data_IF_591354316400
#
_entry.id   IF_591354316400
#
_cell.length_a   1.000
_cell.length_b   1.000
_cell.length_c   1.000
_cell.angle_alpha   90.00
_cell.angle_beta   90.00
_cell.angle_gamma   90.00
#
_symmetry.space_group_name_H-M   'P 1'
#
loop_
_entity.id
_entity.type
_entity.pdbx_description
1 polymer ?
#
# COMPACT_ATOMS: atom_id res chain seq x y z
N UNK A 1 13.34 16.22 22.12
CA UNK A 1 13.04 15.55 21.03
C UNK A 1 12.27 14.06 21.20
N UNK A 2 11.32 13.85 21.61
CA UNK A 2 10.68 12.73 21.61
C UNK A 2 11.09 11.66 20.48
N UNK A 3 11.96 10.75 20.33
CA UNK A 3 11.87 9.93 19.70
C UNK A 3 10.36 9.29 18.98
N UNK A 4 10.04 8.96 18.26
CA UNK A 4 8.88 7.79 17.83
C UNK A 4 9.18 6.70 18.12
N UNK A 5 8.46 5.88 18.29
CA UNK A 5 8.02 4.93 18.72
C UNK A 5 8.59 3.40 17.78
N UNK A 6 9.43 2.71 18.11
CA UNK A 6 9.75 1.32 17.10
C UNK A 6 8.47 0.63 17.26
N UNK A 7 7.80 0.59 15.67
CA UNK A 7 6.76 -0.23 15.22
C UNK A 7 7.57 -1.80 16.05
N UNK A 8 6.21 -2.53 16.45
CA UNK A 8 7.01 -4.14 16.74
C UNK A 8 7.08 -4.70 16.13
N UNK A 9 6.73 -4.86 14.89
CA UNK A 9 6.00 -5.55 13.60
C UNK A 9 5.90 -5.06 12.15
N UNK A 10 5.89 -5.93 10.88
CA UNK A 10 5.47 -5.33 9.78
C UNK A 10 3.83 -5.09 9.89
N UNK A 11 3.38 -5.26 10.76
CA UNK A 11 1.77 -5.65 11.18
C UNK A 11 1.60 -5.51 12.49
N UNK A 12 0.59 -4.61 12.78
CA UNK A 12 0.44 -4.09 14.28
C UNK A 12 -1.02 -4.24 14.49
N UNK A 13 -1.93 -4.65 15.30
CA UNK A 13 -3.61 -4.78 15.60
C UNK A 13 -4.52 -3.76 16.11
N UNK A 14 -5.68 -3.49 16.14
CA UNK A 14 -6.09 -1.89 16.77
C UNK A 14 -5.86 -1.94 18.10
N UNK A 15 -5.09 -3.23 19.07
CA UNK A 15 -5.17 -3.19 20.75
C UNK A 15 -3.92 -1.81 20.68
N UNK A 16 -2.55 -2.70 20.31
CA UNK A 16 -1.55 -2.08 19.74
C UNK A 16 -1.46 -0.62 19.51
N UNK A 17 -2.67 -0.65 18.34
CA UNK A 17 -2.50 1.09 17.68
C UNK A 17 -3.40 2.08 18.59
N UNK A 18 -4.85 1.44 19.36
CA UNK A 18 -5.19 1.86 20.43
C UNK A 18 -4.20 2.67 21.92
N UNK A 19 -3.36 1.88 22.03
CA UNK A 19 -2.38 2.19 23.23
C UNK A 19 -1.25 2.74 22.72
N UNK A 20 -1.04 3.24 21.46
CA UNK A 20 -0.16 4.31 21.23
C UNK A 20 -0.62 5.35 19.89
N UNK A 21 -1.77 5.37 19.96
CA UNK A 21 -2.35 6.13 18.92
C UNK A 21 -1.31 7.52 18.67
N UNK A 22 -1.57 8.24 19.87
CA UNK A 22 -0.79 9.64 19.75
C UNK A 22 0.69 9.56 19.37
N UNK A 23 1.46 8.42 19.26
CA UNK A 23 2.35 8.16 19.11
C UNK A 23 3.31 7.71 17.69
N UNK A 24 1.97 7.43 16.77
CA UNK A 24 2.05 7.29 15.45
C UNK A 24 1.30 8.08 14.77
N UNK A 25 1.98 8.29 13.05
CA UNK A 25 1.08 8.79 12.41
C UNK A 25 -0.05 7.69 11.45
N UNK A 26 -1.11 8.05 11.19
CA UNK A 26 -1.73 7.08 10.56
C UNK A 26 -2.00 7.84 9.26
N UNK A 27 -1.48 6.74 8.46
CA UNK A 27 -2.52 6.87 7.01
C UNK A 27 -3.08 6.14 6.93
N UNK A 28 -4.39 6.81 6.02
CA UNK A 28 -5.79 5.70 5.98
C UNK A 28 -5.84 6.23 4.07
N UNK A 29 -5.63 4.67 3.53
CA UNK A 29 -5.31 4.55 2.25
C UNK A 29 -6.56 4.33 1.83
N UNK A 30 -7.59 5.52 0.88
CA UNK A 30 -8.83 5.31 0.24
C UNK A 30 -8.35 5.45 -0.96
N UNK A 31 -9.91 5.54 -1.76
CA UNK A 31 -9.61 6.29 -3.30
C UNK A 31 -10.28 7.28 -3.37
N UNK A 32 -10.54 8.33 -2.50
CA UNK A 32 -11.73 9.60 -2.51
C UNK A 32 -11.70 9.92 -0.95
N UNK A 33 -12.18 11.35 -1.11
CA UNK A 33 -12.24 12.00 0.12
C UNK A 33 -13.44 11.52 0.70
N UNK A 34 -14.79 11.23 -0.13
CA UNK A 34 -16.23 10.65 0.22
C UNK A 34 -16.34 9.96 1.44
N UNK A 35 -14.97 8.81 0.69
CA UNK A 35 -15.25 7.46 1.07
C UNK A 35 -14.07 7.31 2.66
N UNK A 36 -13.72 8.59 2.89
CA UNK A 36 -13.03 8.70 4.28
C UNK A 36 -13.51 9.77 5.05
N UNK A 37 -14.59 10.58 4.49
CA UNK A 37 -15.43 11.39 5.25
C UNK A 37 -16.72 10.44 5.94
N UNK A 38 -17.83 9.82 4.56
CA UNK A 38 -18.63 9.51 4.91
C UNK A 38 -18.76 8.15 5.67
N UNK A 39 -17.95 7.65 5.87
CA UNK A 39 -17.70 5.86 6.60
C UNK A 39 -17.01 6.41 7.42
N UNK A 40 -16.42 7.40 7.98
CA UNK A 40 -15.52 7.52 8.76
C UNK A 40 -14.27 7.34 8.67
N UNK A 41 -13.08 7.57 9.62
CA UNK A 41 -11.83 7.15 9.21
C UNK A 41 -11.35 7.04 11.55
N UNK A 42 -9.81 6.43 11.04
CA UNK A 42 -9.58 6.52 12.87
C UNK A 42 -8.87 7.93 12.76
N UNK A 43 -9.45 8.25 14.07
CA UNK A 43 -8.84 9.63 15.15
C UNK A 43 -7.54 10.08 14.25
N UNK A 44 -7.35 11.31 14.27
CA UNK A 44 -5.96 11.55 13.48
C UNK A 44 -6.04 11.16 12.01
N UNK A 45 -5.93 10.24 11.43
CA UNK A 45 -5.70 9.76 10.38
C UNK A 45 -5.62 10.29 8.87
N UNK A 46 -4.80 10.37 8.32
CA UNK A 46 -4.53 11.70 7.18
C UNK A 46 -4.81 10.78 5.91
N UNK A 47 -5.52 11.18 4.76
CA UNK A 47 -6.10 10.37 3.54
C UNK A 47 -5.26 10.39 2.62
N UNK A 48 -4.69 9.20 2.66
CA UNK A 48 -3.48 9.08 1.45
C UNK A 48 -4.75 8.23 0.28
N UNK A 49 -4.18 9.24 -0.55
CA UNK A 49 -5.27 8.89 -2.47
C UNK A 49 -4.49 7.56 -3.08
N UNK A 50 -4.78 6.27 -3.33
CA UNK A 50 -4.44 5.46 -3.83
C UNK A 50 -3.83 5.60 -5.37
N UNK A 51 -4.56 6.34 -5.82
CA UNK A 51 -4.51 6.98 -6.88
C UNK A 51 -2.98 7.97 -7.36
N UNK A 52 -3.02 9.14 -5.93
CA UNK A 52 -1.83 9.94 -6.09
C UNK A 52 -0.04 9.28 -6.14
N UNK A 53 -0.17 7.95 -4.97
CA UNK A 53 0.83 7.35 -4.98
C UNK A 53 1.57 6.31 -6.11
N UNK A 54 1.09 6.86 -7.11
CA UNK A 54 1.33 6.03 -8.58
C UNK A 54 1.63 6.84 -9.71
N UNK A 55 2.50 6.68 -10.30
CA UNK A 55 2.50 8.03 -11.76
C UNK A 55 2.59 6.99 -12.47
N UNK A 56 2.03 7.29 -14.08
CA UNK A 56 2.64 7.42 -15.43
C UNK A 56 4.08 7.36 -15.96
N UNK A 57 4.30 6.79 -16.87
CA UNK A 57 5.48 6.53 -17.55
C UNK A 57 5.65 6.31 -18.66
N UNK A 58 5.90 6.77 -19.63
CA UNK A 58 6.25 6.40 -20.92
C UNK A 58 7.60 5.75 -21.69
N UNK A 59 8.02 4.49 -22.00
CA UNK A 59 9.06 3.89 -21.64
C UNK A 59 8.15 3.40 -23.68
N UNK A 60 9.56 3.32 -24.25
CA UNK A 60 9.82 3.23 -25.56
C UNK A 60 8.23 3.30 -26.35
N UNK A 61 7.65 3.85 -25.90
CA UNK A 61 6.64 4.63 -26.79
C UNK A 61 5.31 4.05 -25.92
N UNK A 62 5.37 2.99 -25.09
CA UNK A 62 4.28 2.31 -24.25
C UNK A 62 4.01 3.16 -23.17
N UNK A 63 2.77 3.54 -22.96
CA UNK A 63 2.30 4.73 -21.56
C UNK A 63 2.35 3.46 -20.79
N UNK A 64 2.94 3.60 -19.47
CA UNK A 64 2.46 2.34 -18.68
C UNK A 64 2.02 3.36 -17.52
N UNK A 65 0.93 2.67 -16.90
CA UNK A 65 -0.18 3.51 -15.66
C UNK A 65 0.21 2.88 -14.08
N UNK A 66 -0.03 3.32 -13.27
CA UNK A 66 0.41 2.71 -11.82
C UNK A 66 1.56 2.52 -11.63
N UNK A 67 2.57 3.24 -12.18
CA UNK A 67 4.29 3.03 -12.10
C UNK A 67 4.53 3.53 -10.28
N UNK A 68 5.58 3.00 -10.20
CA UNK A 68 6.23 3.80 -9.23
C UNK A 68 7.12 5.42 -9.15
N UNK A 69 6.67 5.88 -7.89
CA UNK A 69 7.60 7.43 -8.61
C UNK A 69 8.68 7.07 -8.09
N UNK A 70 9.31 8.02 -8.77
CA UNK A 70 11.38 8.54 -8.22
C UNK A 70 11.08 9.09 -6.95
N UNK A 71 12.55 8.77 -6.34
CA UNK A 71 12.57 9.56 -5.42
C UNK A 71 11.61 10.63 -4.94
N UNK A 72 12.20 11.70 -5.39
CA UNK A 72 11.89 13.40 -5.75
C UNK A 72 10.22 13.13 -5.79
N UNK A 73 9.81 12.72 -6.45
CA UNK A 73 8.48 12.76 -6.59
C UNK A 73 7.60 12.43 -4.81
N UNK A 74 8.19 10.83 -5.00
CA UNK A 74 7.82 10.04 -3.12
C UNK A 74 8.27 11.17 -2.08
N UNK A 75 9.46 12.02 -1.99
CA UNK A 75 9.46 13.02 -0.80
C UNK A 75 8.65 13.95 -0.82
N UNK A 76 8.58 14.64 -2.19
CA UNK A 76 7.53 15.75 -1.95
C UNK A 76 5.66 15.22 -1.45
N UNK A 77 5.53 13.97 -1.99
CA UNK A 77 3.93 13.38 -1.81
C UNK A 77 4.14 13.14 0.22
N UNK A 78 4.77 12.52 0.63
CA UNK A 78 4.91 12.18 1.44
C UNK A 78 5.41 13.80 2.87
N UNK A 79 6.18 14.49 2.39
CA UNK A 79 6.52 15.92 3.01
C UNK A 79 4.93 16.45 2.82
N UNK A 80 3.96 16.33 2.03
CA UNK A 80 2.49 17.33 1.81
C UNK A 80 1.59 16.36 2.87
N UNK A 81 1.99 15.14 2.96
CA UNK A 81 1.61 14.29 4.28
C UNK A 81 1.61 14.37 5.55
N UNK A 82 2.86 15.22 5.35
CA UNK A 82 3.14 16.04 7.45
C UNK A 82 4.30 14.44 7.80
N UNK A 83 4.48 13.71 7.02
CA UNK A 83 4.98 12.67 7.70
C UNK A 83 7.27 12.87 7.20
N UNK A 84 7.50 13.36 8.40
CA UNK A 84 8.68 13.36 8.73
C UNK A 84 9.85 11.89 8.54
N UNK A 85 11.09 11.59 8.60
CA UNK A 85 12.47 10.66 8.50
C UNK A 85 12.37 9.77 9.92
N UNK A 86 11.64 10.73 11.16
CA UNK A 86 11.72 10.40 12.67
C UNK A 86 10.10 9.50 12.56
N UNK A 87 9.07 9.82 12.20
CA UNK A 87 7.89 9.00 11.99
C UNK A 87 8.08 7.47 12.62
N UNK A 88 7.08 7.35 13.34
CA UNK A 88 6.49 5.97 13.29
C UNK A 88 5.29 5.97 12.65
N UNK A 89 5.29 4.86 11.44
CA UNK A 89 3.57 4.73 10.52
C UNK A 89 2.69 4.02 10.41
N UNK A 90 1.65 3.99 10.88
CA UNK A 90 0.55 2.93 10.36
C UNK A 90 -0.30 3.24 9.66
N UNK A 91 -0.17 1.99 8.63
CA UNK A 91 -1.03 2.46 7.10
C UNK A 91 -1.98 1.68 7.73
N UNK A 92 -3.42 2.25 7.36
CA UNK A 92 -4.50 1.57 7.42
C UNK A 92 -5.34 1.35 6.09
N UNK A 93 -6.53 0.96 5.92
CA UNK A 93 -7.20 1.01 5.12
C UNK A 93 -8.94 0.45 5.16
N UNK A 94 -9.45 0.61 4.76
CA UNK A 94 -10.91 0.34 5.14
C UNK A 94 -11.92 -0.92 5.25
N UNK A 95 -10.81 -2.00 4.86
CA UNK A 95 -10.71 -3.39 5.79
C UNK A 95 -12.19 -4.11 4.62
N UNK A 96 -13.04 -3.24 4.04
CA UNK A 96 -13.99 -4.07 3.48
C UNK A 96 -13.91 -4.97 2.07
N UNK A 97 -12.99 -4.78 1.18
CA UNK A 97 -12.79 -5.89 0.22
C UNK A 97 -10.96 -5.80 0.13
N UNK A 98 -10.60 -6.78 -1.07
CA UNK A 98 -9.15 -7.30 -1.18
C UNK A 98 -8.35 -5.83 -1.64
N UNK A 99 -9.15 -4.88 -2.02
CA UNK A 99 -8.31 -4.09 -3.30
C UNK A 99 -8.10 -2.79 -2.13
N UNK A 100 -8.46 -2.72 -0.95
CA UNK A 100 -8.28 -2.07 0.17
C UNK A 100 -6.77 -2.27 0.68
N UNK A 101 -6.83 -3.51 0.78
CA UNK A 101 -5.31 -4.13 1.77
C UNK A 101 -4.29 -4.07 0.30
N UNK A 102 -4.54 -4.36 -0.91
CA UNK A 102 -3.63 -4.21 -2.01
C UNK A 102 -3.24 -2.64 -2.45
N UNK A 103 -3.97 -1.79 -1.64
CA UNK A 103 -4.07 -0.18 -1.84
C UNK A 103 -3.00 0.14 -1.04
N UNK A 104 -3.03 -0.46 0.52
CA UNK A 104 -2.40 -0.10 1.76
C UNK A 104 -0.80 -0.55 1.52
N UNK A 105 -0.76 -1.80 0.81
CA UNK A 105 0.02 -2.55 1.15
C UNK A 105 1.10 -2.22 0.07
N UNK A 106 0.46 -1.57 -1.47
CA UNK A 106 1.10 -0.32 -2.01
C UNK A 106 2.41 0.78 -1.68
N UNK A 107 1.74 1.42 -0.74
CA UNK A 107 1.86 2.86 -0.15
C UNK A 107 3.42 2.02 1.02
N UNK A 108 2.83 0.91 1.88
CA UNK A 108 3.94 -0.04 2.52
C UNK A 108 5.26 -0.15 1.78
N UNK A 109 4.78 -0.96 0.54
CA UNK A 109 6.29 -1.28 -0.08
C UNK A 109 6.94 -0.23 -1.06
N UNK A 110 6.14 1.19 -0.99
CA UNK A 110 6.83 2.24 -1.58
C UNK A 110 7.27 2.59 -0.71
N UNK A 111 7.11 3.30 0.67
CA UNK A 111 7.97 3.13 1.93
C UNK A 111 9.48 2.53 2.31
N UNK A 112 9.15 1.09 2.10
CA UNK A 112 9.98 0.29 2.23
C UNK A 112 11.15 0.66 1.10
N UNK A 113 10.67 0.35 -0.03
CA UNK A 113 11.20 0.71 -1.20
C UNK A 113 12.24 2.01 -1.22
N UNK A 114 12.18 2.92 -0.88
CA UNK A 114 12.26 4.59 -0.47
C UNK A 114 13.21 4.55 0.62
N UNK A 115 13.74 3.31 1.22
CA UNK A 115 14.69 3.16 2.78
C UNK A 115 13.79 3.57 4.01
N UNK A 116 12.66 3.98 3.68
CA UNK A 116 11.85 4.06 4.98
C UNK A 116 11.43 2.57 5.82
N UNK A 117 11.99 2.53 7.18
CA UNK A 117 11.49 1.05 7.79
C UNK A 117 10.20 0.74 9.02
N UNK A 118 10.52 2.39 9.42
CA UNK A 118 9.53 2.49 10.68
C UNK A 118 8.28 2.49 10.41
N UNK A 119 7.41 1.54 9.87
CA UNK A 119 6.28 1.63 9.03
C UNK A 119 5.87 0.33 9.89
N UNK A 120 3.91 0.29 9.50
CA UNK A 120 3.39 -1.13 9.88
C UNK A 120 1.89 -1.32 9.05
N UNK A 121 1.64 -2.44 8.57
CA UNK A 121 0.28 -2.37 8.15
C UNK A 121 -0.83 -2.41 9.58
N UNK A 122 -2.16 -1.72 9.97
CA UNK A 122 -3.16 -2.18 10.38
C UNK A 122 -3.50 -3.27 10.41
N UNK A 123 -3.73 -4.23 11.11
CA UNK A 123 -4.28 -5.73 10.93
C UNK A 123 -5.85 -5.17 10.64
N UNK A 124 -6.71 -6.47 9.71
CA UNK A 124 -7.76 -5.70 9.18
C UNK A 124 -8.21 -4.17 9.00
N UNK A 125 -6.97 -3.13 9.12
CA UNK A 125 -7.58 -2.06 9.33
C UNK A 125 -8.98 -1.74 9.69
N UNK A 126 -9.52 -0.75 9.37
CA UNK A 126 -10.34 -0.15 9.73
C UNK A 126 -11.96 -0.77 10.25
N UNK A 127 -11.99 -1.78 9.19
CA UNK A 127 -13.13 -2.53 9.50
C UNK A 127 -12.91 -3.69 11.19
N UNK A 128 -11.48 -3.82 11.14
CA UNK A 128 -10.93 -4.98 12.81
C UNK A 128 -10.87 -3.38 14.10
N UNK A 129 -10.68 -2.63 13.40
CA UNK A 129 -10.62 -1.43 14.43
C UNK A 129 -12.30 -1.34 15.37
N UNK A 130 -13.03 -1.23 13.97
CA UNK A 130 -14.74 -1.00 14.77
C UNK A 130 -15.02 -2.55 15.19
N UNK A 131 -14.28 -3.81 15.02
CA UNK A 131 -14.78 -5.14 15.63
C UNK A 131 -13.78 -4.84 16.91
N UNK A 132 -13.33 -4.14 17.18
CA UNK A 132 -12.28 -4.26 18.21
C UNK A 132 -13.14 -2.82 19.20
N UNK A 133 -14.50 -2.90 18.72
CA UNK A 133 -15.28 -1.45 19.25
C UNK A 133 -14.24 -0.22 19.72
N UNK A 134 -13.88 0.16 18.76
CA UNK A 134 -12.80 1.68 18.68
C UNK A 134 -13.91 2.40 17.24
N UNK A 135 -14.14 4.32 18.23
CA UNK A 135 -14.71 4.67 17.29
C UNK A 135 -14.38 5.12 15.91
N UNK A 136 -14.87 5.29 15.01
CA UNK A 136 -14.40 6.33 13.67
C UNK A 136 -14.67 7.60 14.08
N UNK A 137 -14.17 8.69 13.21
CA UNK A 137 -14.29 9.91 13.46
C UNK A 137 -15.02 10.24 12.19
N UNK A 138 -15.60 11.48 11.96
CA UNK A 138 -15.83 11.68 10.54
C UNK A 138 -15.02 13.77 10.26
N UNK A 139 -14.66 14.37 11.05
CA UNK A 139 -13.97 15.29 10.93
C UNK A 139 -13.01 15.45 9.88
N UNK A 140 -12.66 16.65 9.29
CA UNK A 140 -11.46 16.61 8.20
C UNK A 140 -10.33 16.67 9.37
N UNK A 141 -9.24 16.13 8.98
CA UNK A 141 -8.23 15.72 9.61
C UNK A 141 -7.55 16.56 8.56
N UNK A 142 -6.41 17.57 8.95
CA UNK A 142 -5.30 18.58 7.78
C UNK A 142 -4.13 18.12 8.07
N UNK A 143 -3.63 17.64 6.85
CA UNK A 143 -2.35 17.25 6.55
C UNK A 143 -1.15 18.20 7.31
N UNK A 144 -0.57 18.10 8.14
CA UNK A 144 0.79 19.45 8.17
C UNK A 144 1.88 19.36 6.83
N UNK A 145 2.88 20.06 7.02
CA UNK A 145 3.65 20.27 6.04
C UNK A 145 5.17 19.69 7.19
N UNK A 146 6.12 18.85 6.12
CA UNK A 146 7.35 18.21 6.91
C UNK A 146 7.92 18.25 5.92
N UNK A 147 9.57 17.76 6.22
CA UNK A 147 10.26 17.43 5.43
C UNK A 147 10.86 15.61 5.37
N UNK A 148 10.57 15.38 4.18
CA UNK A 148 10.73 13.80 4.43
C UNK A 148 11.63 13.83 2.92
N UNK A 149 12.70 12.76 3.43
CA UNK A 149 14.03 12.66 2.46
C UNK A 149 14.18 10.87 2.65
N UNK A 150 13.88 10.85 1.12
CA UNK A 150 14.01 9.23 0.97
C UNK A 150 15.23 8.45 1.33
N UNK A 151 15.31 7.47 1.89
CA UNK A 151 16.69 6.64 1.75
C UNK A 151 17.15 6.19 0.08
N UNK A 152 18.16 5.27 0.48
CA UNK A 152 18.78 4.63 -0.39
C UNK A 152 17.61 3.85 -0.93
N UNK A 153 17.14 3.93 -2.39
CA UNK A 153 16.79 3.13 -3.09
C UNK A 153 16.77 1.30 -2.90
N UNK A 154 15.84 0.70 -2.41
CA UNK A 154 15.99 -1.02 -2.23
C UNK A 154 15.56 -1.46 -3.59
N UNK A 155 16.90 -1.84 -4.38
CA UNK A 155 16.39 -2.44 -5.57
C UNK A 155 16.30 -4.41 -5.73
N UNK A 156 16.83 -4.53 -4.37
CA UNK A 156 16.19 -5.90 -3.97
C UNK A 156 14.66 -6.50 -4.21
N UNK A 157 14.03 -5.64 -3.88
CA UNK A 157 12.41 -6.16 -3.49
C UNK A 157 11.92 -5.14 -4.86
N UNK A 158 12.48 -4.90 -5.97
CA UNK A 158 12.17 -4.41 -7.13
C UNK A 158 12.56 -5.33 -8.54
N UNK A 159 11.80 -6.45 -9.04
CA UNK A 159 12.04 -6.91 -9.96
C UNK A 159 12.23 -6.03 -11.47
N UNK A 160 13.54 -5.90 -11.73
CA UNK A 160 13.20 -5.31 -13.96
C UNK A 160 12.41 -6.05 -14.70
N UNK A 161 12.34 -5.82 -15.68
CA UNK A 161 12.07 -6.20 -16.99
C UNK A 161 13.06 -7.22 -17.03
N UNK A 162 14.20 -7.19 -17.18
CA UNK A 162 15.71 -8.10 -17.63
C UNK A 162 16.02 -9.60 -16.72
N UNK A 163 15.41 -8.87 -15.21
CA UNK A 163 15.54 -9.74 -14.12
C UNK A 163 14.36 -10.96 -14.13
N UNK A 164 13.01 -10.10 -14.97
CA UNK A 164 11.64 -11.52 -15.38
C UNK A 164 11.99 -12.19 -16.10
N UNK A 165 12.67 -11.23 -17.56
CA UNK A 165 12.90 -12.41 -18.21
C UNK A 165 14.08 -13.91 -18.02
N UNK A 166 14.93 -13.40 -16.91
CA UNK A 166 15.58 -13.94 -16.78
C UNK A 166 15.67 -15.42 -15.65
N UNK A 167 14.44 -15.11 -14.82
CA UNK A 167 13.33 -15.77 -14.27
C UNK A 167 12.89 -16.57 -15.00
N UNK A 168 11.96 -15.67 -16.05
CA UNK A 168 11.33 -17.11 -16.36
C UNK A 168 12.17 -18.17 -17.30
N UNK A 169 13.48 -18.36 -17.37
CA UNK A 169 14.40 -19.33 -18.33
C UNK A 169 14.96 -20.23 -16.89
N UNK A 170 15.21 -19.74 -15.87
CA UNK A 170 15.24 -20.02 -14.61
C UNK A 170 14.26 -20.96 -13.72
N UNK A 171 14.03 -22.14 -13.35
CA UNK A 171 13.59 -23.23 -12.81
C UNK A 171 13.38 -22.98 -11.21
N UNK A 172 14.78 -22.66 -10.92
CA UNK A 172 14.67 -22.42 -9.53
C UNK A 172 13.79 -20.81 -9.17
N UNK A 173 13.26 -20.21 -10.08
CA UNK A 173 12.58 -18.89 -9.57
C UNK A 173 11.44 -18.86 -9.86
N UNK A 174 10.11 -18.94 -8.99
CA UNK A 174 8.75 -18.69 -9.16
C UNK A 174 8.55 -17.28 -9.60
N UNK A 175 7.88 -17.16 -10.53
CA UNK A 175 7.00 -16.13 -10.93
C UNK A 175 5.94 -15.80 -10.93
N UNK A 176 5.84 -15.23 -9.29
CA UNK A 176 3.95 -15.49 -9.24
C UNK A 176 3.09 -13.99 -9.44
N UNK A 177 2.27 -14.69 -10.36
CA UNK A 177 1.23 -13.57 -10.98
C UNK A 177 -0.16 -13.98 -9.51
N UNK A 178 -0.29 -12.61 -8.94
CA UNK A 178 -1.25 -12.28 -8.13
C UNK A 178 -2.80 -11.80 -8.67
N UNK A 179 -3.01 -11.13 -9.98
CA UNK A 179 -4.11 -11.19 -10.45
C UNK A 179 -4.81 -12.23 -9.98
N UNK A 180 -6.71 -11.34 -10.52
CA UNK A 180 -7.30 -12.73 -10.48
C UNK A 180 -7.04 -13.97 -11.63
N UNK A 181 -8.09 -14.95 -11.28
CA UNK A 181 -7.44 -16.32 -11.96
C UNK A 181 -8.25 -16.08 -13.54
N UNK A 182 -9.20 -14.89 -13.92
CA UNK A 182 -9.69 -14.74 -15.41
C UNK A 182 -8.64 -13.93 -15.99
N UNK A 183 -7.94 -13.55 -15.19
CA UNK A 183 -7.21 -12.39 -16.00
C UNK A 183 -5.71 -13.06 -16.39
N UNK A 184 -4.89 -13.83 -15.36
CA UNK A 184 -3.99 -14.90 -15.92
C UNK A 184 -4.41 -15.59 -16.94
N UNK A 185 -5.44 -16.57 -17.06
CA UNK A 185 -5.83 -17.82 -17.80
C UNK A 185 -6.28 -16.68 -19.25
N UNK A 186 -6.68 -15.83 -19.42
CA UNK A 186 -6.58 -14.27 -20.48
C UNK A 186 -7.74 -14.37 -21.12
N UNK A 187 -9.16 -14.97 -20.06
CA UNK A 187 -10.27 -14.79 -20.04
C UNK A 187 -10.66 -12.98 -19.70
N UNK A 188 -9.76 -12.23 -19.04
CA UNK A 188 -10.61 -11.06 -19.14
C UNK A 188 -9.41 -10.46 -18.48
N UNK A 189 -9.76 -9.12 -19.18
CA UNK A 189 -8.69 -7.76 -18.85
C UNK A 189 -9.02 -6.55 -18.18
N UNK A 190 -8.18 -5.88 -17.67
CA UNK A 190 -8.63 -4.73 -17.40
C UNK A 190 -7.99 -3.61 -18.42
N UNK A 191 -8.81 -2.21 -18.86
CA UNK A 191 -8.76 -1.35 -20.01
C UNK A 191 -7.75 -1.00 -20.29
N UNK A 192 -6.81 -1.12 -18.86
CA UNK A 192 -5.04 -0.45 -19.08
C UNK A 192 -4.09 -1.50 -19.12
N UNK A 193 -4.89 -2.43 -19.46
CA UNK A 193 -3.84 -3.44 -19.82
C UNK A 193 -3.80 -4.35 -21.22
N UNK A 194 -2.48 -3.93 -22.01
CA UNK A 194 -2.47 -4.07 -23.64
C UNK A 194 -2.91 -5.39 -24.06
N UNK A 195 -2.49 -6.77 -23.49
CA UNK A 195 -2.92 -8.32 -24.01
C UNK A 195 -3.53 -8.83 -23.22
N UNK A 196 -4.08 -9.92 -23.14
CA UNK A 196 -4.51 -11.01 -22.09
C UNK A 196 -3.83 -11.85 -22.15
N UNK A 197 -3.38 -12.46 -20.97
CA UNK A 197 -3.61 -13.20 -20.34
C UNK A 197 -1.62 -13.10 -19.20
N UNK A 198 -0.79 -14.02 -19.07
CA UNK A 198 -0.19 -13.92 -18.83
C UNK A 198 1.88 -14.54 -18.26
N UNK A 199 2.89 -13.93 -17.72
CA UNK A 199 3.88 -14.27 -18.43
C UNK A 199 4.37 -15.94 -18.19
N UNK A 200 5.17 -16.14 -19.38
CA UNK A 200 4.87 -17.87 -19.45
C UNK A 200 5.89 -18.12 -18.39
N UNK A 201 5.86 -19.34 -18.14
CA UNK A 201 6.35 -19.60 -16.09
C UNK A 201 5.61 -19.58 -15.38
N UNK A 202 4.95 -18.34 -15.35
CA UNK A 202 4.56 -17.77 -13.67
C UNK A 202 3.37 -18.43 -13.39
N UNK A 203 3.29 -18.60 -12.04
CA UNK A 203 1.90 -19.25 -10.67
C UNK A 203 0.86 -18.65 -10.63
N UNK A 204 -0.22 -19.00 -10.83
CA UNK A 204 -0.96 -17.91 -10.10
C UNK A 204 -1.29 -18.07 -8.91
N UNK A 205 -1.33 -17.07 -8.12
CA UNK A 205 -1.76 -16.94 -6.67
C UNK A 205 -2.56 -15.68 -6.28
N UNK A 206 -3.81 -15.94 -6.74
CA UNK A 206 -4.58 -14.43 -6.57
C UNK A 206 -4.85 -13.62 -4.87
N UNK A 207 -4.57 -12.30 -4.73
CA UNK A 207 -3.68 -11.80 -3.62
C UNK A 207 -5.35 -11.92 -2.94
N UNK A 208 -6.55 -12.02 -3.12
CA UNK A 208 -7.87 -12.35 -2.86
C UNK A 208 -7.44 -13.85 -1.51
N UNK A 209 -6.94 -14.58 -1.86
CA UNK A 209 -6.39 -15.31 -1.40
C UNK A 209 -5.55 -15.51 0.00
N UNK A 210 -4.86 -14.14 -0.25
CA UNK A 210 -4.05 -13.63 1.58
C UNK A 210 -4.70 -13.38 2.22
N UNK A 211 -6.13 -13.07 2.01
CA UNK A 211 -6.97 -12.22 3.07
C UNK A 211 -7.89 -13.63 3.86
N UNK A 212 -8.43 -13.39 4.79
CA UNK A 212 -9.64 -14.49 5.41
C UNK A 212 -10.27 -14.25 4.60
N UNK A 213 -11.13 -15.35 3.79
CA UNK A 213 -12.65 -15.68 3.59
C UNK A 213 -13.60 -14.84 4.81
N UNK A 214 -13.90 -14.26 4.91
CA UNK A 214 -15.40 -13.73 5.62
C UNK A 214 -16.16 -14.67 5.10
N UNK A 215 -16.81 -15.88 5.46
CA UNK A 215 -17.77 -16.39 5.22
C UNK A 215 -19.06 -15.15 5.49
N UNK A 216 -20.03 -14.89 4.72
CA UNK A 216 -20.94 -14.50 5.23
C UNK A 216 -21.82 -15.42 5.33
N UNK A 217 -22.27 -15.38 6.55
CA UNK A 217 -23.14 -16.01 7.74
C UNK A 217 -24.94 -15.44 6.64
#
# INVERSE_FOLDING_TARGET
MAHAITLPSPLVDSEWLSQNHDKVAILDVRKDLDSFVEIGHIANALLVNVKKIRINRTIDGIELTRMRPDSASFEDFMSTQGINNDAAVVITHQGINPGNVAGAARLYWHMKYHGFDNIALLDGGNAAWVAALEELVDNKTQAGNSVFNAGVERGEILATISEVKSAMMDKQITLVDTRDLRQHIGIKKKNYVYEFGHIPSSKSFPYKLLLPYKKTN
#
